data_IF_006494072071
#
_entry.id   IF_006494072071
#
_cell.length_a   1.000
_cell.length_b   1.000
_cell.length_c   1.000
_cell.angle_alpha   90.00
_cell.angle_beta   90.00
_cell.angle_gamma   90.00
#
_symmetry.space_group_name_H-M   'P 1'
#
loop_
_entity.id
_entity.type
_entity.pdbx_description
1 polymer ?
#
# COMPACT_ATOMS: atom_id res chain seq x y z
N UNK A 1 -8.36 14.13 -13.13
CA UNK A 1 -7.76 13.02 -11.69
C UNK A 1 -6.83 12.48 -12.75
N UNK A 2 -5.85 12.71 -12.45
CA UNK A 2 -4.12 11.23 -12.85
C UNK A 2 -4.61 10.67 -12.07
N UNK A 3 -5.01 9.35 -12.59
CA UNK A 3 -5.05 7.89 -11.78
C UNK A 3 -3.73 7.34 -12.55
N UNK A 4 -2.69 6.99 -11.39
CA UNK A 4 -1.16 6.58 -12.00
C UNK A 4 -1.63 4.81 -11.60
N UNK A 5 -0.75 4.33 -12.15
CA UNK A 5 -0.21 2.87 -12.60
C UNK A 5 0.32 2.67 -10.88
N UNK A 6 -0.60 1.73 -10.14
CA UNK A 6 0.79 0.85 -9.02
C UNK A 6 1.14 0.04 -10.01
N UNK A 7 3.04 -0.41 -10.01
CA UNK A 7 3.42 -1.47 -10.55
C UNK A 7 2.83 -2.53 -10.15
N UNK A 8 3.11 -3.57 -10.88
CA UNK A 8 2.58 -5.00 -11.07
C UNK A 8 3.52 -5.49 -9.83
N UNK A 9 4.64 -5.28 -9.40
CA UNK A 9 5.76 -5.36 -8.56
C UNK A 9 5.58 -4.77 -7.25
N UNK A 10 4.93 -3.85 -7.04
CA UNK A 10 4.61 -2.95 -6.22
C UNK A 10 3.23 -3.27 -5.29
N UNK A 11 2.11 -3.46 -6.52
CA UNK A 11 0.78 -4.41 -5.98
C UNK A 11 1.08 -5.71 -5.45
N UNK A 12 1.78 -6.91 -5.49
CA UNK A 12 2.52 -7.86 -5.30
C UNK A 12 3.33 -7.46 -4.07
N UNK A 13 3.90 -6.58 -3.58
CA UNK A 13 5.04 -6.31 -2.61
C UNK A 13 4.11 -5.69 -1.32
N UNK A 14 2.75 -4.91 -1.43
CA UNK A 14 1.78 -4.56 -1.14
C UNK A 14 0.94 -5.52 -0.29
N UNK A 15 0.98 -6.63 -1.55
CA UNK A 15 -0.06 -7.50 -1.24
C UNK A 15 0.51 -8.40 -0.27
N UNK A 16 2.00 -8.97 -0.21
CA UNK A 16 2.62 -9.84 0.56
C UNK A 16 2.73 -9.35 1.94
N UNK A 17 3.06 -7.39 2.08
CA UNK A 17 2.92 -6.53 3.30
C UNK A 17 2.27 -7.02 4.09
N UNK A 18 0.41 -6.59 3.46
CA UNK A 18 -0.37 -6.91 3.99
C UNK A 18 -0.64 -8.24 4.75
N UNK A 19 -0.41 -9.54 4.27
CA UNK A 19 -0.31 -11.19 4.34
C UNK A 19 0.65 -11.16 5.39
N UNK A 20 1.99 -10.44 5.48
CA UNK A 20 2.81 -11.13 6.76
C UNK A 20 2.69 -10.23 7.91
N UNK A 21 2.43 -8.82 7.68
CA UNK A 21 2.54 -7.98 8.81
C UNK A 21 1.27 -7.16 9.42
N UNK A 22 0.27 -7.21 8.72
CA UNK A 22 -0.80 -6.54 8.74
C UNK A 22 -2.08 -6.55 7.99
N UNK A 23 -3.90 -6.11 8.31
CA UNK A 23 -4.88 -6.81 7.63
C UNK A 23 -4.53 -5.20 7.40
N UNK A 24 -5.52 -4.82 5.68
CA UNK A 24 -6.18 -3.79 5.21
C UNK A 24 -6.30 -2.51 6.08
N UNK A 25 -6.97 -3.18 7.05
CA UNK A 25 -7.56 -2.17 8.32
C UNK A 25 -6.23 -1.24 8.91
N UNK A 26 -5.35 -2.12 9.15
CA UNK A 26 -3.84 -1.32 9.86
C UNK A 26 -3.27 -0.86 8.57
N UNK A 27 -2.65 -1.12 7.50
CA UNK A 27 -2.97 0.14 6.51
C UNK A 27 -3.59 0.83 6.32
N UNK A 28 -4.63 0.96 5.99
CA UNK A 28 -5.90 2.27 6.19
C UNK A 28 -5.39 3.36 7.29
N UNK A 29 -5.59 2.60 8.56
CA UNK A 29 -5.12 3.41 9.97
C UNK A 29 -3.52 4.48 9.30
N UNK A 30 -2.94 3.87 8.99
CA UNK A 30 -1.41 4.18 8.80
C UNK A 30 -1.20 5.24 7.87
N UNK A 31 -1.94 4.94 6.63
CA UNK A 31 -1.90 5.83 5.41
C UNK A 31 -3.08 6.94 5.14
N UNK A 32 -4.04 6.37 6.11
CA UNK A 32 -5.38 7.57 6.37
C UNK A 32 -5.93 7.01 4.82
N UNK A 33 -5.72 6.33 4.01
CA UNK A 33 -6.72 5.60 3.19
C UNK A 33 -7.93 4.95 3.02
N UNK A 34 -8.59 5.68 2.75
CA UNK A 34 -9.67 4.64 3.27
C UNK A 34 -9.56 2.71 2.77
N UNK A 35 -10.04 1.54 3.18
CA UNK A 35 -10.17 0.65 3.29
C UNK A 35 -10.62 -0.13 1.44
N UNK A 36 -11.27 0.79 1.54
CA UNK A 36 -11.99 -0.38 -0.10
C UNK A 36 -11.41 0.72 -1.35
N UNK A 37 -10.73 1.70 -1.03
CA UNK A 37 -9.70 2.39 -2.06
C UNK A 37 -8.45 1.66 -2.19
N UNK A 38 -8.05 1.14 -1.41
CA UNK A 38 -6.72 0.23 -1.03
C UNK A 38 -7.13 -1.26 -1.51
N UNK A 39 -8.55 -1.38 -1.63
CA UNK A 39 -9.17 -3.10 -1.56
C UNK A 39 -8.93 -2.96 -3.43
N UNK A 40 -9.05 -1.50 -3.79
CA UNK A 40 -9.74 -1.61 -5.20
C UNK A 40 -8.14 -1.90 -5.86
N UNK A 41 -7.36 -1.07 -5.95
CA UNK A 41 -5.52 -1.15 -5.76
C UNK A 41 -5.09 -2.19 -5.68
N UNK A 42 -5.11 -2.85 -4.77
CA UNK A 42 -5.32 -4.62 -4.74
C UNK A 42 -5.81 -5.17 -5.78
N UNK A 43 -7.23 -4.88 -6.53
CA UNK A 43 -7.41 -5.29 -7.69
C UNK A 43 -7.40 -4.84 -9.12
N UNK A 44 -7.30 -3.74 -9.17
CA UNK A 44 -6.95 -3.75 -10.52
C UNK A 44 -5.88 -2.30 -10.56
N UNK A 45 -4.91 -2.20 -9.90
CA UNK A 45 -3.40 -1.39 -9.85
C UNK A 45 -4.12 -0.29 -10.01
N UNK A 46 -5.14 0.74 -9.40
CA UNK A 46 -5.14 1.92 -10.17
C UNK A 46 -5.76 3.00 -9.16
N UNK A 47 -5.05 4.13 -8.74
CA UNK A 47 -5.76 4.56 -7.96
C UNK A 47 -4.64 6.34 -8.29
N UNK A 48 -5.48 7.75 -7.35
CA UNK A 48 -5.33 8.28 -7.07
C UNK A 48 -3.39 8.47 -7.22
N UNK A 49 -2.26 9.67 -7.40
CA UNK A 49 -0.90 9.52 -7.29
C UNK A 49 -0.71 9.88 -5.65
N UNK A 50 -1.78 10.62 -4.78
CA UNK A 50 -1.43 10.52 -3.25
C UNK A 50 -1.62 9.39 -2.76
N UNK A 51 -2.50 8.52 -3.62
CA UNK A 51 -2.84 6.87 -2.60
C UNK A 51 -1.40 6.06 -2.89
N UNK A 52 -1.13 6.32 -4.18
CA UNK A 52 0.18 5.61 -4.65
C UNK A 52 1.12 5.88 -3.88
N UNK A 53 1.52 7.25 -3.30
CA UNK A 53 2.76 7.71 -2.60
C UNK A 53 2.61 7.54 -1.74
N UNK A 54 1.35 7.31 -0.39
CA UNK A 54 1.26 7.18 0.73
C UNK A 54 1.53 5.67 0.88
N UNK A 55 0.70 4.77 -0.07
CA UNK A 55 1.42 3.46 -0.42
C UNK A 55 2.62 2.87 -0.31
N UNK A 56 3.38 3.58 -1.42
CA UNK A 56 4.89 3.90 -1.23
C UNK A 56 5.65 3.92 -0.31
N UNK A 57 5.07 5.00 0.68
CA UNK A 57 5.56 5.15 2.02
C UNK A 57 5.59 3.99 3.13
N UNK A 58 4.20 3.86 2.89
CA UNK A 58 3.87 2.31 4.24
C UNK A 58 4.91 1.39 3.84
N UNK A 59 4.74 1.22 2.51
CA UNK A 59 5.93 -0.54 2.18
C UNK A 59 7.43 -0.21 2.41
N UNK A 60 7.86 1.18 2.30
CA UNK A 60 9.09 1.84 2.60
C UNK A 60 9.15 1.67 4.40
N UNK A 61 8.57 2.30 4.62
CA UNK A 61 8.50 2.50 6.42
C UNK A 61 8.79 1.43 7.30
N UNK A 62 7.95 0.54 6.52
CA UNK A 62 7.93 -0.71 7.62
C UNK A 62 9.20 -1.82 7.35
N UNK A 63 10.13 -1.60 6.24
CA UNK A 63 11.18 -1.68 5.51
C UNK A 63 12.32 -2.10 6.53
N UNK A 64 12.29 -0.15 7.14
CA UNK A 64 13.27 0.22 8.33
C UNK A 64 13.08 -0.12 9.65
N UNK A 65 11.55 -0.88 9.95
CA UNK A 65 11.78 -1.44 11.37
C UNK A 65 12.21 -2.67 11.20
N UNK A 66 12.33 -3.50 9.96
CA UNK A 66 13.04 -5.08 10.37
C UNK A 66 14.32 -4.73 10.35
N UNK A 67 15.26 -3.79 9.64
CA UNK A 67 16.42 -3.77 9.50
C UNK A 67 17.16 -3.42 11.15
N UNK A 68 16.34 -3.15 11.90
CA UNK A 68 16.47 -3.22 13.37
C UNK A 68 16.70 -4.55 14.61
N UNK A 69 16.45 -5.63 13.95
CA UNK A 69 16.55 -6.54 14.86
C UNK A 69 17.31 -7.52 14.88
#
# INVERSE_FOLDING_TARGET
MITEKFLPAERRLLNRRLQLYGTIADCAARTGIHRSTIARVLKTGEASQTTIDKLRLYMNNKSKLEVNR
#
